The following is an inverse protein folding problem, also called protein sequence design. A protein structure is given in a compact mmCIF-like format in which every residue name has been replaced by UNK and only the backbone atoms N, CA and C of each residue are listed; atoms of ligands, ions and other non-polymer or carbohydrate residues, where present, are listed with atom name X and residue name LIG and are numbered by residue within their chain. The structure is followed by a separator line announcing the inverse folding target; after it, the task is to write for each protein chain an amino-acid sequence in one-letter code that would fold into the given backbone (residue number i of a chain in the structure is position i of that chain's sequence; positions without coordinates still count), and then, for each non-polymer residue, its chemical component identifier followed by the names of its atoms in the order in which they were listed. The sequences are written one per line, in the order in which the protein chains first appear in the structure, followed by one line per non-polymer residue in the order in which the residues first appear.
data_IF_625438973522
#
_entry.id   IF_625438973522
#
_cell.length_a   1.000
_cell.length_b   1.000
_cell.length_c   1.000
_cell.angle_alpha   90.00
_cell.angle_beta   90.00
_cell.angle_gamma   90.00
#
_symmetry.space_group_name_H-M   'P 1'
#
loop_
_entity.id
_entity.type
_entity.pdbx_description
1 polymer ?
#
# COMPACT_ATOMS: atom_id res chain seq x y z
N UNK A 1 7.49 -8.48 -11.84
CA UNK A 1 6.51 -6.77 -11.94
C UNK A 1 6.42 -6.84 -10.33
N UNK A 2 6.53 -6.17 -9.57
CA UNK A 2 5.81 -5.90 -8.15
C UNK A 2 4.62 -5.44 -8.15
N UNK A 3 3.88 -6.30 -7.75
CA UNK A 3 2.31 -6.03 -7.33
C UNK A 3 2.10 -5.22 -6.45
N UNK A 4 0.89 -4.53 -5.91
CA UNK A 4 0.45 -3.78 -4.99
C UNK A 4 0.90 -4.47 -3.37
N UNK A 5 1.59 -3.34 -2.74
CA UNK A 5 1.64 -4.31 -0.97
C UNK A 5 2.74 -3.77 -0.57
N UNK A 6 2.56 -4.50 1.08
CA UNK A 6 3.19 -3.61 1.82
C UNK A 6 4.94 -3.88 2.24
N UNK A 7 5.69 -3.14 2.34
CA UNK A 7 7.33 -3.05 3.03
C UNK A 7 7.27 -3.13 3.75
N UNK A 8 8.04 -4.06 5.02
CA UNK A 8 8.64 -4.05 6.17
C UNK A 8 9.63 -3.89 6.29
N UNK A 9 10.54 -2.63 7.25
CA UNK A 9 11.81 -2.66 7.49
C UNK A 9 12.03 -2.46 8.71
N UNK A 10 13.02 -3.48 8.88
CA UNK A 10 13.87 -3.71 10.39
C UNK A 10 15.16 -2.33 10.57
N UNK A 11 15.12 -1.49 10.73
CA UNK A 11 16.13 -0.93 11.28
C UNK A 11 17.53 -1.56 11.56
N UNK A 12 17.26 -2.09 12.86
CA UNK A 12 18.18 -3.09 13.41
C UNK A 12 17.60 -4.49 13.95
N UNK A 13 18.05 -5.47 13.72
CA UNK A 13 18.11 -6.98 14.11
C UNK A 13 17.41 -7.23 15.09
N UNK A 14 17.83 -6.43 16.41
CA UNK A 14 17.53 -6.65 17.51
C UNK A 14 15.81 -5.71 17.85
N UNK A 15 15.46 -5.06 16.81
CA UNK A 15 13.83 -3.99 17.30
C UNK A 15 13.41 -4.96 17.32
N UNK A 16 12.16 -4.68 18.46
CA UNK A 16 10.86 -5.17 18.25
C UNK A 16 10.13 -5.19 16.45
N UNK A 17 8.96 -5.73 16.38
CA UNK A 17 8.18 -5.80 15.72
C UNK A 17 7.28 -4.33 15.15
N UNK A 18 7.12 -3.69 16.37
CA UNK A 18 6.42 -2.42 16.88
C UNK A 18 7.72 -1.42 16.63
N UNK A 19 8.88 -1.59 15.93
CA UNK A 19 9.96 -0.32 15.44
C UNK A 19 9.99 -0.94 14.19
N UNK A 20 9.08 -1.80 13.26
CA UNK A 20 9.15 -1.79 11.92
C UNK A 20 8.58 -0.43 11.43
N UNK A 21 9.25 -0.34 10.27
CA UNK A 21 8.60 1.24 9.29
C UNK A 21 7.87 0.47 8.02
N UNK A 22 6.98 1.00 8.07
CA UNK A 22 5.84 0.28 6.98
C UNK A 22 5.94 0.84 5.86
N UNK A 23 5.99 0.23 4.55
CA UNK A 23 5.60 1.27 2.92
C UNK A 23 4.67 0.22 2.76
N UNK A 24 3.73 1.59 1.82
CA UNK A 24 2.22 0.80 0.88
C UNK A 24 3.22 1.41 -0.32
N UNK A 25 3.44 -0.04 -1.19
CA UNK A 25 4.17 0.37 -2.70
C UNK A 25 3.03 0.14 -3.32
N UNK A 26 3.16 0.67 -4.84
CA UNK A 26 2.27 0.47 -6.38
C UNK A 26 3.33 -0.32 -7.01
N UNK A 27 3.24 -1.07 -7.43
CA UNK A 27 4.34 -1.86 -8.66
C UNK A 27 5.49 -1.27 -8.59
N UNK A 28 6.74 -1.87 -9.80
CA UNK A 28 7.77 -1.59 -9.25
C UNK A 28 8.97 -2.45 -9.85
N UNK A 29 9.97 -2.24 -9.69
CA UNK A 29 11.13 -3.36 -9.43
C UNK A 29 12.23 -3.44 -8.86
N UNK A 30 12.19 -4.71 -8.62
CA UNK A 30 13.29 -4.52 -7.07
C UNK A 30 14.77 -5.41 -8.26
N UNK A 31 15.74 -4.87 -7.43
CA UNK A 31 16.99 -5.22 -7.59
C UNK A 31 18.08 -5.32 -6.40
N UNK A 32 18.85 -6.84 -6.36
CA UNK A 32 19.48 -7.39 -5.22
C UNK A 32 20.88 -7.47 -6.13
N UNK A 33 21.90 -6.35 -5.53
CA UNK A 33 23.09 -6.40 -5.77
C UNK A 33 23.92 -5.83 -4.78
N UNK A 34 25.80 -6.61 -4.79
CA UNK A 34 26.62 -6.17 -4.06
C UNK A 34 26.04 -5.80 -2.27
N UNK A 35 24.74 -6.30 -1.67
CA UNK A 35 24.23 -5.84 -0.52
C UNK A 35 23.70 -5.20 -0.27
N UNK A 36 23.08 -4.87 -1.52
CA UNK A 36 22.31 -3.59 -1.28
C UNK A 36 20.75 -3.95 -2.25
N UNK A 37 19.75 -3.52 -1.53
CA UNK A 37 18.51 -3.68 -2.24
C UNK A 37 17.78 -2.45 -2.86
N UNK A 38 17.98 -2.09 -3.63
CA UNK A 38 17.35 -1.37 -4.56
C UNK A 38 15.56 -1.27 -4.89
N UNK A 39 14.66 -0.46 -4.80
CA UNK A 39 13.27 -0.69 -5.10
C UNK A 39 12.96 0.78 -6.17
N UNK A 40 12.57 0.32 -7.28
CA UNK A 40 12.19 1.57 -7.58
C UNK A 40 10.37 1.64 -7.88
N UNK A 41 9.70 2.35 -7.46
CA UNK A 41 8.26 1.72 -7.50
C UNK A 41 7.68 3.45 -7.93
N UNK A 42 6.33 3.62 -8.60
CA UNK A 42 5.83 4.49 -9.12
C UNK A 42 5.22 4.95 -8.37
N UNK A 43 4.73 4.39 -7.27
CA UNK A 43 4.18 5.23 -5.63
C UNK A 43 4.99 4.62 -4.71
N UNK A 44 5.33 5.49 -3.42
CA UNK A 44 5.33 4.94 -1.97
C UNK A 44 5.16 5.82 -1.07
N UNK A 45 3.79 5.13 -0.42
CA UNK A 45 3.33 5.86 0.75
C UNK A 45 4.16 5.24 2.34
N UNK A 46 4.48 6.38 3.15
CA UNK A 46 4.52 5.80 4.61
C UNK A 46 3.62 5.41 5.52
N UNK A 47 3.78 4.81 5.86
CA UNK A 47 2.31 4.65 7.20
C UNK A 47 2.00 5.85 7.75
N UNK A 48 2.56 7.08 8.06
CA UNK A 48 3.23 8.18 8.97
C UNK A 48 1.86 8.88 8.30
N UNK A 49 1.84 9.50 6.69
CA UNK A 49 1.37 9.82 6.04
C UNK A 49 0.03 9.57 5.57
N UNK A 50 -0.17 7.99 5.68
CA UNK A 50 -1.29 7.55 5.28
C UNK A 50 -2.46 7.95 6.49
N UNK A 51 -3.83 9.10 6.16
CA UNK A 51 -4.59 8.98 6.46
C UNK A 51 -5.99 7.62 6.31
N UNK A 52 -6.61 7.30 7.19
CA UNK A 52 -7.32 6.31 7.34
C UNK A 52 -8.72 6.84 6.82
N UNK A 53 -9.34 8.04 7.01
CA UNK A 53 -10.57 8.27 7.43
C UNK A 53 -10.54 8.62 5.57
N UNK A 54 -9.48 9.54 4.78
CA UNK A 54 -9.87 9.87 3.20
C UNK A 54 -9.61 8.30 2.77
N UNK A 55 -8.70 7.32 3.00
CA UNK A 55 -8.37 5.93 2.35
C UNK A 55 -9.61 4.74 2.12
N UNK A 56 -10.22 5.21 3.54
CA UNK A 56 -11.69 4.66 3.88
C UNK A 56 -13.02 5.25 2.71
N UNK A 57 -12.81 6.51 2.74
CA UNK A 57 -13.78 7.29 1.40
C UNK A 57 -13.14 7.26 0.08
N UNK A 58 -11.75 6.75 -0.30
CA UNK A 58 -11.45 6.78 -1.29
C UNK A 58 -11.53 5.23 -1.96
N UNK A 59 -11.86 4.28 -1.16
CA UNK A 59 -11.86 3.14 -0.85
C UNK A 59 -13.46 2.78 -1.62
N UNK A 60 -14.39 3.30 -0.67
CA UNK A 60 -15.90 3.59 -0.87
C UNK A 60 -16.30 4.09 -2.04
N UNK A 61 -15.55 4.69 -2.94
CA UNK A 61 -15.64 5.37 -4.13
C UNK A 61 -15.10 4.64 -5.10
N UNK A 62 -14.04 3.97 -5.00
CA UNK A 62 -13.38 3.18 -6.10
C UNK A 62 -14.57 1.66 -6.36
N UNK A 63 -15.41 1.20 -4.78
CA UNK A 63 -16.59 0.94 -4.71
C UNK A 63 -17.46 1.03 -5.59
N UNK A 64 -18.06 2.21 -5.55
CA UNK A 64 -18.98 2.86 -6.63
C UNK A 64 -18.67 2.77 -8.18
N UNK A 65 -17.58 3.14 -8.49
CA UNK A 65 -17.29 3.29 -9.83
C UNK A 65 -16.95 1.62 -10.44
N UNK A 66 -16.61 0.88 -9.17
CA UNK A 66 -17.10 -0.94 -9.75
C UNK A 66 -18.41 -0.73 -9.86
N UNK A 67 -18.80 -0.80 -9.49
CA UNK A 67 -20.73 -0.98 -9.45
C UNK A 67 -21.42 -0.11 -10.90
N UNK A 68 -20.93 1.02 -10.84
CA UNK A 68 -20.92 1.79 -12.06
C UNK A 68 -20.70 1.48 -13.87
N UNK A 69 -19.34 1.10 -13.33
CA UNK A 69 -18.60 0.84 -14.62
C UNK A 69 -19.30 -0.67 -15.59
N UNK A 70 -19.75 0.20 -17.11
CA UNK A 70 -20.06 -0.80 -17.29
C UNK A 70 -19.14 -1.30 -18.52
N UNK A 71 -17.87 -0.94 -18.82
CA UNK A 71 -16.65 -1.15 -20.15
C UNK A 71 -16.01 -2.03 -19.26
N UNK A 72 -15.47 -2.60 -20.08
CA UNK A 72 -14.02 -3.52 -19.75
C UNK A 72 -12.89 -2.62 -19.16
N UNK A 73 -12.84 -1.71 -19.57
CA UNK A 73 -11.28 -1.06 -19.11
C UNK A 73 -11.92 -0.28 -18.17
N UNK A 74 -13.15 0.28 -18.00
CA UNK A 74 -13.26 1.10 -16.67
C UNK A 74 -13.50 0.07 -15.37
N UNK A 75 -13.44 -1.09 -15.60
CA UNK A 75 -13.99 -2.02 -14.55
C UNK A 75 -12.31 -2.78 -14.31
N UNK A 76 -11.64 -2.45 -15.30
CA UNK A 76 -10.17 -2.91 -14.93
C UNK A 76 -9.43 -1.57 -14.19
N UNK A 77 -10.18 -0.94 -14.24
CA UNK A 77 -9.50 0.63 -13.96
C UNK A 77 -9.69 1.17 -12.31
N UNK A 78 -11.15 0.86 -12.20
CA UNK A 78 -11.74 0.53 -10.70
C UNK A 78 -11.26 -0.28 -10.21
N UNK A 79 -10.98 -1.58 -10.60
CA UNK A 79 -10.27 -2.97 -9.63
C UNK A 79 -9.12 -2.57 -9.21
N UNK A 80 -8.19 -1.63 -10.03
CA UNK A 80 -6.94 -1.12 -9.70
C UNK A 80 -6.94 -0.09 -8.57
N UNK A 81 -8.11 0.66 -8.52
CA UNK A 81 -8.31 1.59 -7.92
C UNK A 81 -8.72 0.69 -6.04
N UNK A 82 -9.87 0.13 -6.21
CA UNK A 82 -9.78 -0.92 -5.16
C UNK A 82 -8.89 -1.66 -4.55
N UNK A 83 -7.52 -2.24 -5.56
CA UNK A 83 -6.47 -2.64 -4.55
C UNK A 83 -5.61 -1.70 -3.92
N UNK A 84 -5.49 -0.56 -5.12
CA UNK A 84 -4.71 0.31 -4.51
C UNK A 84 -4.98 0.94 -2.89
N UNK A 85 -6.41 0.94 -2.65
CA UNK A 85 -6.79 1.58 -1.45
C UNK A 85 -7.08 0.44 -0.10
N UNK A 86 -7.24 -0.47 -0.64
CA UNK A 86 -7.08 -1.54 0.30
C UNK A 86 -6.16 -1.36 0.95
N UNK A 87 -5.18 -1.73 0.03
CA UNK A 87 -3.79 -2.10 1.17
C UNK A 87 -3.37 -1.01 1.76
N UNK A 88 -3.35 0.84 1.28
CA UNK A 88 -3.21 1.62 2.32
C UNK A 88 -4.11 1.40 3.64
N UNK A 89 -5.55 1.26 3.52
CA UNK A 89 -6.01 0.65 4.54
C UNK A 89 -5.67 0.08 5.65
N UNK A 90 -5.26 -1.26 4.67
CA UNK A 90 -4.91 -2.12 5.78
C UNK A 90 -3.48 -1.86 6.53
N UNK A 91 -2.81 -1.10 5.98
CA UNK A 91 -1.58 -0.27 6.98
C UNK A 91 -2.13 0.51 7.80
N UNK A 92 -2.89 1.58 7.72
CA UNK A 92 -3.76 2.42 8.43
C UNK A 92 -4.01 1.78 9.58
N UNK A 93 -4.88 0.12 9.59
CA UNK A 93 -5.38 -0.56 10.85
C UNK A 93 -4.00 -1.01 11.46
N UNK A 94 -2.83 -1.08 11.00
CA UNK A 94 -1.42 -1.44 11.59
C UNK A 94 -0.98 -0.90 12.40
N UNK A 95 -0.95 0.58 12.10
CA UNK A 95 -0.20 1.62 12.74
C UNK A 95 -1.86 1.70 14.18
N UNK A 96 -2.80 1.77 14.13
CA UNK A 96 -3.64 1.42 15.11
C UNK A 96 -3.38 0.20 16.22
N UNK A 97 -3.02 -0.57 15.67
CA UNK A 97 -2.83 -1.51 16.80
C UNK A 97 -1.53 -1.63 17.60
N UNK A 98 -0.73 -0.59 16.84
CA UNK A 98 0.59 -0.29 17.71
C UNK A 98 0.59 1.21 18.73
N UNK A 99 -0.77 1.77 18.23
CA UNK A 99 -0.80 2.72 19.36
C UNK A 99 -1.50 2.34 20.56
N UNK A 100 -2.26 1.13 20.41
CA UNK A 100 -3.18 0.42 21.98
C UNK A 100 -2.04 0.28 23.00
#
# INVERSE_FOLDING_TARGET
VATHGIIKIRRKSSDPDDFMDYFVTNGGVIEVSDNVLSILVDEADHEADIDEAEAKAAYELAQQMKAEAKDQVSLEHAQGLIDRHAVRLQVAGLKRRRKR
#
